data_IF_269861570497
#
_entry.id   IF_269861570497
#
_cell.length_a   1.000
_cell.length_b   1.000
_cell.length_c   1.000
_cell.angle_alpha   90.00
_cell.angle_beta   90.00
_cell.angle_gamma   90.00
#
_symmetry.space_group_name_H-M   'P 1'
#
loop_
_entity.id
_entity.type
_entity.pdbx_description
1 polymer ?
#
# COMPACT_ATOMS: atom_id res chain seq x y z
N UNK A 1 20.82 -26.63 11.45
CA UNK A 1 19.89 -25.47 11.68
C UNK A 1 20.16 -24.87 10.61
N UNK A 2 18.88 -24.19 9.88
CA UNK A 2 18.84 -23.30 9.36
C UNK A 2 18.59 -22.27 9.84
N UNK A 3 19.02 -21.22 9.49
CA UNK A 3 19.62 -19.79 10.20
C UNK A 3 18.02 -19.21 10.64
N UNK A 4 17.27 -18.80 11.83
CA UNK A 4 16.38 -18.49 11.56
C UNK A 4 16.05 -17.07 11.03
N UNK A 5 14.88 -16.77 10.15
CA UNK A 5 14.00 -15.59 9.49
C UNK A 5 14.12 -14.81 10.75
N UNK A 6 15.23 -13.50 10.14
CA UNK A 6 14.70 -12.55 10.50
C UNK A 6 13.38 -11.74 10.48
N UNK A 7 12.66 -11.10 11.12
CA UNK A 7 11.39 -10.14 11.43
C UNK A 7 11.71 -8.89 10.79
N UNK A 8 10.80 -8.34 9.36
CA UNK A 8 11.51 -7.20 8.99
C UNK A 8 9.87 -6.44 9.14
N UNK A 9 10.25 -5.21 9.73
CA UNK A 9 9.19 -4.07 9.57
C UNK A 9 9.66 -2.87 8.50
N UNK A 10 8.90 -2.78 7.66
CA UNK A 10 8.78 -1.91 6.73
C UNK A 10 8.25 -0.33 6.94
N UNK A 11 8.84 0.75 7.28
CA UNK A 11 8.20 1.60 7.20
C UNK A 11 8.00 3.21 6.19
N UNK A 12 6.96 3.24 5.68
CA UNK A 12 6.69 4.15 4.65
C UNK A 12 5.89 5.38 5.50
N UNK A 13 6.67 6.45 5.19
CA UNK A 13 6.46 7.78 5.76
C UNK A 13 5.71 8.35 4.80
N UNK A 14 4.47 9.42 4.93
CA UNK A 14 3.53 9.89 4.41
C UNK A 14 4.06 11.08 3.72
N UNK A 15 4.31 12.23 2.46
CA UNK A 15 4.42 13.14 2.50
C UNK A 15 5.70 13.70 3.37
N UNK A 16 6.72 13.17 3.66
CA UNK A 16 8.17 13.32 4.54
C UNK A 16 9.16 13.74 3.22
N UNK A 17 9.58 14.54 3.61
CA UNK A 17 10.76 15.20 2.67
C UNK A 17 11.93 14.92 3.58
N UNK A 18 13.48 15.30 2.29
CA UNK A 18 14.79 14.54 2.67
C UNK A 18 15.17 15.33 3.82
N UNK A 19 14.56 16.71 3.89
CA UNK A 19 14.84 17.62 4.85
C UNK A 19 14.09 17.92 6.53
N UNK A 20 12.88 16.75 6.56
CA UNK A 20 12.03 16.89 7.70
C UNK A 20 12.75 16.00 8.20
N UNK A 21 14.23 14.70 8.32
CA UNK A 21 14.40 14.05 9.08
C UNK A 21 16.03 14.31 9.55
N UNK A 22 16.36 14.59 10.94
CA UNK A 22 16.94 14.52 11.93
C UNK A 22 18.42 14.34 10.91
N UNK A 23 18.58 13.11 10.57
CA UNK A 23 20.31 12.75 10.07
C UNK A 23 20.91 13.45 8.61
N UNK A 24 19.20 13.81 8.24
CA UNK A 24 19.69 14.29 6.39
C UNK A 24 19.66 15.98 6.73
N UNK A 25 19.71 16.37 7.72
CA UNK A 25 19.95 17.84 8.38
C UNK A 25 18.89 18.78 8.81
N UNK A 26 17.27 17.66 9.25
CA UNK A 26 16.33 18.33 9.19
C UNK A 26 16.63 18.73 10.64
N UNK A 27 15.14 20.06 10.85
CA UNK A 27 15.04 21.12 12.00
C UNK A 27 14.57 20.35 13.06
N UNK A 28 13.36 19.14 12.80
CA UNK A 28 13.09 18.61 13.70
C UNK A 28 13.66 17.61 14.48
N UNK A 29 13.89 17.08 15.48
CA UNK A 29 14.83 16.07 15.71
C UNK A 29 13.42 14.74 15.98
N UNK A 30 14.41 13.91 15.58
CA UNK A 30 14.50 12.27 14.99
C UNK A 30 14.81 11.31 15.79
N UNK A 31 15.24 11.18 16.64
CA UNK A 31 16.30 10.79 17.79
C UNK A 31 16.23 9.30 17.22
N UNK A 32 14.92 8.70 17.15
CA UNK A 32 14.78 7.32 16.86
C UNK A 32 15.29 6.63 15.50
N UNK A 33 14.70 7.85 14.62
CA UNK A 33 15.34 7.21 13.07
C UNK A 33 16.62 7.28 12.92
N UNK A 34 17.37 8.51 13.54
CA UNK A 34 18.48 9.13 13.51
C UNK A 34 19.60 8.01 14.38
N UNK A 35 18.89 7.10 15.04
CA UNK A 35 19.48 6.41 15.85
C UNK A 35 19.38 4.89 14.57
N UNK A 36 18.30 4.42 14.07
CA UNK A 36 18.50 3.72 12.83
C UNK A 36 19.60 3.60 12.27
N UNK A 37 19.57 5.05 11.88
CA UNK A 37 20.71 5.35 11.12
C UNK A 37 22.19 4.75 11.35
N UNK A 38 22.55 5.23 12.46
CA UNK A 38 23.83 5.31 13.17
C UNK A 38 23.67 3.58 13.61
N UNK A 39 22.56 2.97 13.44
CA UNK A 39 23.40 1.15 13.45
C UNK A 39 23.05 0.45 11.99
N UNK A 40 22.09 1.32 11.35
CA UNK A 40 22.24 0.30 10.03
C UNK A 40 22.90 1.53 8.80
N UNK A 41 22.17 1.16 7.77
CA UNK A 41 22.70 1.92 6.56
C UNK A 41 21.93 3.32 5.92
N UNK A 42 22.47 4.19 5.67
CA UNK A 42 21.85 5.26 5.61
C UNK A 42 22.22 5.92 3.65
N UNK A 43 20.76 5.77 2.94
CA UNK A 43 20.70 5.84 1.62
C UNK A 43 21.05 7.70 1.76
N UNK A 44 21.74 8.39 0.61
CA UNK A 44 22.06 9.62 0.57
C UNK A 44 21.72 10.07 -0.76
N UNK A 45 21.35 8.60 -1.31
CA UNK A 45 20.64 8.81 -2.80
C UNK A 45 19.29 7.78 -3.79
N UNK A 46 18.45 8.08 -2.44
CA UNK A 46 17.32 7.02 -2.60
C UNK A 46 16.17 7.95 -3.35
N UNK A 47 15.35 7.36 -4.19
CA UNK A 47 14.32 7.86 -5.03
C UNK A 47 13.54 7.00 -4.73
N UNK A 48 12.04 7.58 -4.65
CA UNK A 48 10.27 7.13 -4.71
C UNK A 48 10.50 6.84 -6.33
N UNK A 49 10.00 6.26 -6.83
CA UNK A 49 9.60 5.89 -7.84
C UNK A 49 8.34 6.87 -8.27
N UNK A 50 7.80 7.19 -8.04
CA UNK A 50 6.57 8.48 -8.20
C UNK A 50 6.28 9.48 -6.95
N UNK A 51 6.22 11.05 -7.60
CA UNK A 51 5.96 11.83 -6.32
C UNK A 51 4.76 12.09 -5.56
N UNK A 52 3.91 10.87 -5.77
CA UNK A 52 2.26 10.84 -5.54
C UNK A 52 2.65 9.20 -4.48
N UNK A 53 1.33 9.33 -3.69
CA UNK A 53 1.29 8.47 -2.74
C UNK A 53 1.00 6.84 -3.37
N UNK A 54 -0.11 6.82 -3.94
CA UNK A 54 -0.96 6.21 -4.54
C UNK A 54 0.33 5.11 -5.45
N UNK A 55 0.75 5.60 -6.40
CA UNK A 55 1.79 5.43 -6.96
C UNK A 55 3.12 4.65 -6.92
N UNK A 56 3.70 5.85 -5.67
CA UNK A 56 4.62 5.05 -4.52
C UNK A 56 4.12 3.71 -3.92
N UNK A 57 3.19 3.31 -3.51
CA UNK A 57 2.94 2.52 -2.39
C UNK A 57 2.29 1.18 -3.89
N UNK A 58 2.03 1.43 -5.11
CA UNK A 58 2.00 0.32 -5.55
C UNK A 58 3.45 -0.26 -6.40
N UNK A 59 3.84 0.70 -6.81
CA UNK A 59 5.44 -0.14 -6.83
C UNK A 59 6.05 -0.24 -5.41
N UNK A 60 6.05 0.04 -4.49
CA UNK A 60 6.31 -0.94 -3.17
C UNK A 60 6.04 -1.78 -2.86
N UNK A 61 4.55 -2.14 -2.97
CA UNK A 61 4.23 -3.44 -2.85
C UNK A 61 3.55 -4.43 -3.99
N UNK A 62 4.00 -3.85 -5.27
CA UNK A 62 4.22 -5.05 -6.20
C UNK A 62 5.51 -5.12 -7.17
N UNK A 63 6.41 -4.50 -6.61
CA UNK A 63 7.60 -3.96 -7.15
C UNK A 63 8.02 -3.71 -8.81
N UNK A 64 6.80 -3.28 -9.30
CA UNK A 64 6.36 -2.71 -10.94
C UNK A 64 6.25 -1.29 -10.95
N UNK A 65 6.91 -0.51 -11.90
CA UNK A 65 6.54 0.81 -12.16
C UNK A 65 5.20 1.13 -12.40
N UNK A 66 4.45 2.29 -11.75
CA UNK A 66 3.02 2.43 -12.06
C UNK A 66 2.52 2.45 -13.71
N UNK A 67 3.45 2.99 -14.54
CA UNK A 67 3.18 3.01 -15.80
C UNK A 67 3.05 1.95 -16.75
N UNK A 68 3.74 0.29 -15.88
CA UNK A 68 3.28 -0.67 -16.09
C UNK A 68 2.36 -1.19 -16.13
N UNK A 69 1.19 -0.60 -15.22
CA UNK A 69 0.14 -1.19 -14.43
C UNK A 69 -1.16 -1.56 -16.36
N UNK A 70 -0.50 -0.78 -17.00
CA UNK A 70 -1.67 -0.84 -18.40
C UNK A 70 -3.02 -0.39 -17.99
N UNK A 71 -3.22 0.18 -16.90
CA UNK A 71 -4.93 1.04 -16.35
C UNK A 71 -5.03 1.99 -17.09
N UNK A 72 -6.27 2.63 -17.62
CA UNK A 72 -6.29 4.16 -17.75
C UNK A 72 -6.66 4.31 -16.50
N UNK A 73 -5.51 5.72 -16.32
CA UNK A 73 -5.55 6.34 -14.87
C UNK A 73 -4.49 5.92 -13.89
N UNK A 74 -3.72 4.76 -14.83
CA UNK A 74 -2.41 4.04 -13.63
C UNK A 74 -2.82 3.34 -12.71
N UNK A 75 -1.70 3.52 -11.38
CA UNK A 75 -2.47 2.69 -10.43
C UNK A 75 -3.31 3.46 -9.23
N UNK A 76 -4.32 4.59 -9.74
CA UNK A 76 -5.12 5.18 -8.72
C UNK A 76 -6.22 5.24 -8.97
N UNK A 77 -7.05 4.59 -9.87
CA UNK A 77 -8.17 4.74 -10.40
C UNK A 77 -9.42 4.18 -8.95
N UNK A 78 -9.77 4.94 -8.56
CA UNK A 78 -10.24 4.51 -7.01
C UNK A 78 -11.74 4.04 -7.66
N UNK A 79 -12.48 4.29 -8.96
CA UNK A 79 -13.51 3.90 -9.31
C UNK A 79 -13.76 2.68 -10.06
N UNK A 80 -12.77 2.03 -9.70
CA UNK A 80 -12.25 0.48 -10.31
C UNK A 80 -11.82 -0.29 -9.12
N UNK A 81 -11.79 -1.62 -9.12
CA UNK A 81 -10.67 -2.53 -8.76
C UNK A 81 -9.29 -2.28 -8.07
N UNK A 82 -8.62 -2.91 -6.87
CA UNK A 82 -7.67 -2.37 -6.80
C UNK A 82 -6.74 -2.56 -7.72
N UNK A 83 -5.55 -1.78 -7.78
CA UNK A 83 -4.43 -1.27 -8.51
C UNK A 83 -3.77 -2.93 -8.47
N UNK A 84 -3.89 -3.65 -7.91
CA UNK A 84 -3.36 -4.81 -7.93
C UNK A 84 -3.51 -5.73 -9.55
N UNK A 85 -5.12 -5.63 -10.16
CA UNK A 85 -5.07 -6.22 -11.56
C UNK A 85 -4.53 -5.59 -12.41
N UNK A 86 -4.11 -5.78 -13.48
CA UNK A 86 -3.48 -5.78 -14.65
C UNK A 86 -4.41 -5.22 -15.71
N UNK A 87 -4.99 -4.30 -16.18
CA UNK A 87 -6.02 -4.19 -16.98
C UNK A 87 -7.15 -4.75 -16.67
N UNK A 88 -7.80 -4.55 -14.98
CA UNK A 88 -8.80 -4.60 -14.80
C UNK A 88 -9.12 -6.27 -14.89
N UNK A 89 -7.93 -7.04 -15.09
CA UNK A 89 -8.11 -8.28 -15.45
C UNK A 89 -7.78 -9.17 -13.89
N UNK A 90 -8.74 -9.67 -12.90
CA UNK A 90 -8.62 -10.25 -11.59
C UNK A 90 -8.09 -11.76 -11.08
N UNK A 91 -7.95 -11.85 -12.75
CA UNK A 91 -7.24 -13.78 -12.47
C UNK A 91 -5.84 -13.84 -11.95
N UNK A 92 -5.57 -15.04 -11.92
CA UNK A 92 -3.67 -15.02 -11.47
C UNK A 92 -2.89 -14.56 -12.18
N UNK A 93 -3.40 -14.89 -13.80
CA UNK A 93 -2.46 -14.37 -15.08
C UNK A 93 -2.57 -12.49 -15.03
N UNK A 94 -3.54 -12.26 -14.20
CA UNK A 94 -3.55 -10.68 -14.98
C UNK A 94 -3.69 -9.66 -13.80
N UNK A 95 -3.39 -10.04 -12.52
CA UNK A 95 -2.75 -9.48 -11.16
C UNK A 95 -1.20 -9.72 -10.93
N UNK A 96 -0.55 -8.45 -10.56
CA UNK A 96 0.62 -8.23 -9.54
C UNK A 96 0.88 -9.36 -8.47
N UNK A 97 1.96 -9.76 -8.38
CA UNK A 97 2.71 -10.72 -7.43
C UNK A 97 2.74 -9.40 -6.17
N UNK A 98 2.57 -9.49 -4.70
CA UNK A 98 2.81 -8.77 -3.80
C UNK A 98 3.39 -9.25 -3.02
N UNK A 99 4.59 -8.16 -2.30
CA UNK A 99 5.40 -8.55 -1.68
C UNK A 99 4.89 -9.36 -0.22
N UNK A 100 3.39 -9.26 0.07
CA UNK A 100 3.15 -9.57 1.30
C UNK A 100 2.92 -11.12 0.81
N UNK A 101 2.44 -11.62 -0.37
CA UNK A 101 1.98 -12.71 -1.05
C UNK A 101 3.81 -13.59 -1.26
N UNK A 102 4.73 -12.95 -1.22
CA UNK A 102 6.00 -13.16 -1.46
C UNK A 102 6.32 -13.58 0.01
N UNK A 103 6.59 -12.89 0.48
CA UNK A 103 6.64 -13.35 2.37
C UNK A 103 5.70 -14.20 2.97
N UNK A 104 4.45 -14.46 2.97
CA UNK A 104 3.55 -15.25 2.95
C UNK A 104 4.29 -16.65 2.03
N UNK A 105 4.81 -16.80 1.05
CA UNK A 105 5.00 -17.73 0.60
C UNK A 105 6.50 -18.15 1.03
N UNK A 106 7.29 -17.21 1.79
CA UNK A 106 8.53 -17.36 2.50
C UNK A 106 8.16 -18.29 4.22
N UNK A 107 6.89 -17.85 4.06
CA UNK A 107 6.45 -18.81 5.86
C UNK A 107 6.86 -17.94 6.81
N UNK A 108 6.37 -16.33 6.58
CA UNK A 108 6.36 -15.35 7.27
C UNK A 108 4.47 -14.83 7.56
N UNK A 109 4.44 -14.86 8.81
CA UNK A 109 3.18 -13.74 8.76
C UNK A 109 2.94 -12.66 8.85
N UNK A 110 2.06 -12.05 7.84
CA UNK A 110 2.11 -10.97 6.89
C UNK A 110 1.10 -9.81 7.86
N UNK A 111 2.02 -8.52 7.89
CA UNK A 111 -0.02 -7.78 8.64
C UNK A 111 0.70 -6.41 8.31
N UNK A 112 -0.14 -5.18 7.76
CA UNK A 112 0.10 -3.89 7.16
C UNK A 112 -0.91 -3.24 8.00
N UNK A 113 -0.57 -1.96 8.31
CA UNK A 113 -1.04 -0.66 9.01
C UNK A 113 -1.10 0.58 8.14
N UNK A 114 -1.95 1.42 8.34
CA UNK A 114 -1.90 2.74 7.89
C UNK A 114 -3.00 2.57 6.43
N UNK A 115 -2.58 3.80 5.71
CA UNK A 115 -2.78 3.79 4.31
C UNK A 115 -2.45 2.80 3.26
N UNK A 116 -3.37 2.40 2.83
CA UNK A 116 -3.57 1.27 1.28
C UNK A 116 -3.50 2.10 0.08
N UNK A 117 -4.06 3.33 0.26
CA UNK A 117 -4.47 4.03 -1.22
C UNK A 117 -4.35 3.35 -2.50
N UNK A 118 -4.90 2.28 -2.71
CA UNK A 118 -4.95 1.38 -4.14
C UNK A 118 -6.22 1.10 -4.61
N UNK A 119 -7.06 1.34 -3.72
CA UNK A 119 -8.39 0.95 -4.03
C UNK A 119 -9.23 -0.17 -3.75
N UNK A 120 -9.90 -0.92 -4.16
CA UNK A 120 -10.68 -2.23 -3.80
C UNK A 120 -12.18 -2.12 -3.42
N UNK A 121 -12.79 -2.83 -3.26
CA UNK A 121 -14.29 -3.48 -3.54
C UNK A 121 -15.07 -3.08 -2.05
N UNK A 122 -15.73 -1.88 -2.20
CA UNK A 122 -16.75 -1.34 -1.27
C UNK A 122 -17.79 -2.20 -2.11
N UNK A 123 -19.42 -2.41 -0.66
CA UNK A 123 -20.03 -3.41 -0.98
C UNK A 123 -21.38 -2.05 -0.38
N UNK A 124 -22.65 -1.84 -0.76
CA UNK A 124 -23.45 -1.28 -0.14
C UNK A 124 -24.26 -2.59 0.77
N UNK A 125 -25.35 -2.51 1.08
CA UNK A 125 -26.35 -3.15 2.38
C UNK A 125 -26.51 -4.29 1.69
N UNK A 126 -27.14 -4.41 0.02
CA UNK A 126 -27.73 -5.88 -0.44
C UNK A 126 -26.06 -6.51 -1.11
N UNK A 127 -24.87 -5.88 -1.01
CA UNK A 127 -23.71 -7.06 -1.00
C UNK A 127 -23.06 -6.34 -2.39
N UNK A 128 -23.73 -5.11 -3.19
CA UNK A 128 -23.23 -5.36 -4.76
C UNK A 128 -21.57 -4.12 -4.17
N UNK A 129 -21.34 -4.02 -4.97
CA UNK A 129 -19.90 -3.36 -5.41
C UNK A 129 -20.41 -2.11 -6.09
N UNK A 130 -19.88 -1.07 -5.01
CA UNK A 130 -20.60 0.56 -5.40
C UNK A 130 -19.09 0.98 -6.18
N UNK A 131 -19.65 1.38 -7.31
CA UNK A 131 -18.58 1.84 -8.33
C UNK A 131 -19.20 3.59 -8.80
N UNK A 132 -19.81 4.16 -8.24
CA UNK A 132 -20.22 5.16 -8.76
C UNK A 132 -19.98 5.81 -6.88
N UNK A 133 -18.98 7.39 -7.22
CA UNK A 133 -18.46 8.01 -6.15
C UNK A 133 -19.97 8.84 -5.26
N UNK A 134 -20.80 8.88 -5.89
CA UNK A 134 -22.51 9.28 -5.43
C UNK A 134 -23.20 8.48 -4.51
N UNK A 135 -23.19 7.48 -4.67
CA UNK A 135 -23.37 6.01 -3.77
C UNK A 135 -22.55 5.59 -2.71
N UNK A 136 -21.51 6.64 -1.99
CA UNK A 136 -20.52 6.14 -1.21
C UNK A 136 -21.31 6.03 0.70
N UNK A 137 -22.43 7.05 0.05
CA UNK A 137 -22.64 7.16 1.56
C UNK A 137 -24.10 6.13 1.37
N UNK A 138 -24.34 4.63 0.78
CA UNK A 138 -24.78 3.79 0.97
C UNK A 138 -24.06 2.72 1.32
N UNK A 139 -22.35 2.77 1.75
CA UNK A 139 -21.55 1.77 2.11
C UNK A 139 -21.67 1.41 3.48
N UNK A 140 -21.86 -0.36 3.32
CA UNK A 140 -21.95 -1.31 4.71
C UNK A 140 -20.94 -1.53 5.23
N UNK A 141 -20.17 -0.47 6.34
CA UNK A 141 -19.23 -0.50 6.89
C UNK A 141 -19.30 -2.09 7.94
N UNK A 142 -20.03 -2.87 8.23
CA UNK A 142 -19.75 -4.02 8.53
C UNK A 142 -19.32 -5.14 7.41
N UNK A 143 -19.34 -4.82 6.35
CA UNK A 143 -18.92 -5.66 5.19
C UNK A 143 -17.26 -5.80 5.29
N UNK A 144 -16.44 -6.37 5.10
CA UNK A 144 -15.20 -5.84 4.90
C UNK A 144 -15.04 -5.59 3.19
N UNK A 145 -13.75 -5.57 2.86
CA UNK A 145 -12.97 -4.52 1.60
C UNK A 145 -12.84 -5.94 0.61
N UNK A 146 -13.36 -5.96 0.01
CA UNK A 146 -13.07 -6.66 -1.24
C UNK A 146 -11.61 -6.55 -2.23
N UNK A 147 -10.91 -7.07 -2.46
CA UNK A 147 -10.12 -7.21 -3.14
C UNK A 147 -9.23 -6.39 -2.44
N UNK A 148 -8.84 -6.26 -1.41
CA UNK A 148 -7.91 -5.43 -0.12
C UNK A 148 -6.92 -6.55 0.02
N UNK A 149 -5.76 -5.47 0.67
CA UNK A 149 -4.79 -6.29 0.95
C UNK A 149 -4.90 -7.97 1.81
N UNK A 150 -6.02 -7.76 2.20
CA UNK A 150 -5.87 -9.52 2.96
C UNK A 150 -5.77 -10.83 1.92
N UNK A 151 -6.50 -10.33 0.62
CA UNK A 151 -6.37 -10.53 -0.67
C UNK A 151 -4.86 -10.70 -1.42
N UNK A 152 -4.46 -10.11 -1.23
CA UNK A 152 -2.99 -9.70 -1.46
C UNK A 152 -1.90 -10.41 -0.55
N UNK A 153 -1.77 -11.08 0.05
CA UNK A 153 -0.84 -11.45 0.91
C UNK A 153 -0.69 -11.03 2.18
N UNK A 154 -1.63 -10.19 2.60
CA UNK A 154 -1.22 -9.98 4.13
C UNK A 154 -2.52 -10.28 5.00
N UNK A 155 -2.07 -11.53 6.09
CA UNK A 155 -2.56 -11.92 6.99
C UNK A 155 -4.09 -11.03 8.09
N UNK A 156 -3.03 -10.06 8.03
CA UNK A 156 -3.81 -8.87 9.12
C UNK A 156 -3.74 -7.44 8.23
N UNK A 157 -4.40 -6.85 8.08
CA UNK A 157 -4.61 -5.44 7.72
C UNK A 157 -5.87 -4.42 8.62
N UNK A 158 -5.47 -3.58 8.74
CA UNK A 158 -5.71 -2.02 9.95
C UNK A 158 -5.44 -1.02 9.03
N UNK A 159 -6.19 0.14 8.63
CA UNK A 159 -5.80 1.38 7.93
C UNK A 159 -7.07 1.69 7.00
N UNK A 160 -6.63 2.69 5.91
CA UNK A 160 -7.29 3.70 5.31
C UNK A 160 -7.44 2.84 3.92
N UNK A 161 -8.24 2.72 3.00
CA UNK A 161 -8.81 2.03 1.61
C UNK A 161 -7.57 2.90 1.02
N UNK A 162 -8.42 4.44 1.18
CA UNK A 162 -8.13 6.08 0.07
C UNK A 162 -7.39 6.48 1.18
N UNK A 163 -7.04 7.81 0.26
CA UNK A 163 -6.59 9.08 0.70
C UNK A 163 -7.36 9.92 1.21
N UNK A 164 -6.57 10.06 2.73
CA UNK A 164 -7.65 11.14 3.37
C UNK A 164 -8.03 12.08 3.11
N UNK A 165 -7.41 12.59 1.80
CA UNK A 165 -8.34 14.23 0.91
C UNK A 165 -9.40 13.81 0.25
N UNK A 166 -9.72 12.65 -0.17
CA UNK A 166 -10.72 12.27 -1.38
C UNK A 166 -12.14 11.23 -0.91
N UNK A 167 -12.34 10.94 0.24
CA UNK A 167 -13.01 10.21 0.54
C UNK A 167 -13.87 10.65 1.94
N UNK A 168 -15.37 10.30 2.68
CA UNK A 168 -16.45 10.64 3.57
C UNK A 168 -15.67 8.84 3.79
N UNK A 169 -15.22 9.19 5.16
CA UNK A 169 -15.28 8.03 6.05
C UNK A 169 -16.71 7.73 6.73
#
# INVERSE_FOLDING_TARGET
ELPQKPNVVFILADDVGYGDIGVYGGKVPTPNIDSLAQQGMLFTDAHSPAALCAPSRYSLLTGSYPYRNGRPGGSWDVNNSSAFSVNGDRTEAGRHITVGEIMQNAGYRTAFFGKMHLGGDVYNENGEVIREKNKLNTMDFSRGVGDGLNEHGFDYWLGLLSGTQHEPY
#
